data_IF_118277753400
#
_entry.id   IF_118277753400
#
_cell.length_a   1.000
_cell.length_b   1.000
_cell.length_c   1.000
_cell.angle_alpha   90.00
_cell.angle_beta   90.00
_cell.angle_gamma   90.00
#
_symmetry.space_group_name_H-M   'P 1'
#
loop_
_entity.id
_entity.type
_entity.pdbx_description
1 polymer ?
#
# COMPACT_ATOMS: atom_id res chain seq x y z
N UNK A 1 2.76 -10.10 -14.57
CA UNK A 1 3.47 -10.69 -13.08
C UNK A 1 3.25 -8.88 -12.51
N UNK A 2 3.73 -8.36 -12.86
CA UNK A 2 3.49 -6.94 -12.20
C UNK A 2 2.49 -6.23 -12.62
N UNK A 3 2.07 -6.33 -14.04
CA UNK A 3 0.62 -5.73 -15.02
C UNK A 3 -0.04 -6.46 -14.09
N UNK A 4 -0.11 -7.92 -14.21
CA UNK A 4 -1.54 -9.07 -13.28
C UNK A 4 -1.81 -8.47 -12.49
N UNK A 5 -0.94 -8.42 -11.20
CA UNK A 5 -0.99 -8.23 -10.16
C UNK A 5 -1.73 -6.56 -10.09
N UNK A 6 -1.91 -5.59 -10.62
CA UNK A 6 -2.51 -4.19 -10.81
C UNK A 6 -3.34 -4.33 -11.54
N UNK A 7 -3.81 -5.09 -12.70
CA UNK A 7 -5.13 -5.25 -13.10
C UNK A 7 -5.55 -6.37 -12.35
N UNK A 8 -5.72 -7.31 -11.56
CA UNK A 8 -6.38 -7.99 -10.21
C UNK A 8 -6.79 -7.00 -9.52
N UNK A 9 -6.86 -6.06 -9.07
CA UNK A 9 -6.96 -4.81 -8.34
C UNK A 9 -7.63 -4.27 -8.64
N UNK A 10 -7.99 -3.56 -9.99
CA UNK A 10 -8.32 -2.50 -10.65
C UNK A 10 -9.00 -2.77 -12.11
N UNK A 11 -9.92 -1.78 -12.83
CA UNK A 11 -10.09 -2.08 -13.90
C UNK A 11 -9.37 -1.97 -15.15
N UNK A 12 -8.01 -1.40 -15.14
CA UNK A 12 -6.92 -1.36 -15.58
C UNK A 12 -6.73 -2.80 -16.38
N UNK A 13 -6.58 -2.50 -17.73
CA UNK A 13 -6.44 -3.92 -18.93
C UNK A 13 -5.01 -3.48 -19.22
N UNK A 14 -3.27 -4.21 -18.95
CA UNK A 14 -2.39 -3.71 -19.39
C UNK A 14 -2.15 -4.73 -20.82
N UNK A 15 -2.09 -4.13 -22.03
CA UNK A 15 -1.45 -4.79 -23.44
C UNK A 15 -0.26 -4.45 -23.73
N UNK A 16 0.49 -5.44 -24.20
CA UNK A 16 2.09 -5.12 -24.58
C UNK A 16 1.46 -4.44 -26.14
N UNK A 17 2.54 -3.15 -26.39
CA UNK A 17 2.74 -2.32 -27.30
C UNK A 17 4.22 -2.51 -27.80
N UNK A 18 4.00 -2.45 -29.46
CA UNK A 18 5.40 -2.58 -29.83
C UNK A 18 5.69 -1.09 -30.67
N UNK A 19 4.91 -0.22 -30.93
CA UNK A 19 5.67 0.74 -31.60
C UNK A 19 5.27 1.89 -30.29
N UNK A 20 6.33 2.44 -29.99
CA UNK A 20 6.94 3.42 -28.78
C UNK A 20 5.56 4.77 -28.85
N UNK A 21 5.36 5.25 -29.87
CA UNK A 21 4.88 6.52 -29.81
C UNK A 21 3.17 5.94 -29.62
N UNK A 22 2.68 4.73 -29.43
CA UNK A 22 1.38 4.20 -29.01
C UNK A 22 1.33 3.82 -27.66
N UNK A 23 2.81 3.43 -26.99
CA UNK A 23 2.96 3.53 -25.48
C UNK A 23 2.17 4.39 -24.54
N UNK A 24 1.52 3.65 -23.91
CA UNK A 24 2.04 3.92 -22.28
C UNK A 24 2.96 4.40 -21.44
N UNK A 25 3.40 3.17 -21.00
CA UNK A 25 4.68 3.01 -20.69
C UNK A 25 5.53 2.59 -21.45
N UNK A 26 7.17 2.67 -21.34
CA UNK A 26 8.46 2.03 -21.87
C UNK A 26 9.30 2.00 -20.90
N UNK A 27 9.54 0.91 -20.77
CA UNK A 27 10.65 -0.02 -19.94
C UNK A 27 12.05 0.11 -20.61
N UNK A 28 12.76 1.03 -19.73
CA UNK A 28 14.64 1.34 -20.35
C UNK A 28 15.77 0.42 -19.48
N UNK A 29 16.81 0.24 -19.82
CA UNK A 29 17.65 0.02 -18.97
C UNK A 29 18.45 0.66 -17.95
N UNK A 30 18.44 0.69 -16.54
CA UNK A 30 18.70 2.14 -15.64
C UNK A 30 19.57 1.04 -14.33
N UNK A 31 20.29 2.02 -13.80
CA UNK A 31 21.18 1.78 -12.57
C UNK A 31 20.11 1.63 -11.60
N UNK A 32 18.54 2.58 -11.62
CA UNK A 32 17.88 2.54 -10.25
C UNK A 32 16.31 2.02 -11.10
N UNK A 33 15.36 1.98 -9.74
CA UNK A 33 13.76 1.77 -10.10
C UNK A 33 13.70 3.27 -10.13
N UNK A 34 13.35 3.90 -11.21
CA UNK A 34 13.10 5.18 -11.21
C UNK A 34 11.90 5.78 -12.44
N UNK A 35 10.82 6.46 -12.50
CA UNK A 35 10.11 7.19 -12.86
C UNK A 35 9.75 8.66 -12.86
N UNK A 36 9.10 9.47 -13.43
CA UNK A 36 8.52 10.33 -13.50
C UNK A 36 7.36 10.12 -13.01
N UNK A 37 6.33 11.42 -11.82
CA UNK A 37 5.18 11.23 -11.73
C UNK A 37 4.44 11.11 -12.39
N UNK A 38 3.28 10.46 -12.68
CA UNK A 38 2.05 10.93 -13.62
C UNK A 38 1.04 12.03 -14.00
N UNK A 39 2.04 13.37 -13.66
CA UNK A 39 1.26 14.78 -13.87
C UNK A 39 2.11 15.43 -14.69
N UNK A 40 2.98 14.38 -15.95
CA UNK A 40 3.62 15.27 -16.30
C UNK A 40 3.40 15.07 -17.97
N UNK A 41 3.50 15.83 -18.71
CA UNK A 41 2.88 15.79 -20.38
C UNK A 41 3.80 14.83 -21.44
N UNK A 42 4.69 13.83 -20.42
CA UNK A 42 5.95 13.07 -21.18
C UNK A 42 4.39 11.54 -21.34
N UNK A 43 4.70 11.57 -22.50
CA UNK A 43 4.26 9.76 -23.20
C UNK A 43 4.66 9.64 -24.19
N UNK A 44 5.31 8.00 -23.94
CA UNK A 44 4.96 7.72 -23.07
C UNK A 44 5.95 7.73 -21.95
N UNK A 45 5.59 7.45 -20.50
CA UNK A 45 5.88 7.41 -19.13
C UNK A 45 7.45 6.50 -19.30
N UNK A 46 8.34 7.04 -19.24
CA UNK A 46 10.04 6.40 -19.27
C UNK A 46 10.03 5.53 -17.89
N UNK A 47 10.13 4.28 -17.45
CA UNK A 47 10.27 3.28 -16.40
C UNK A 47 11.77 2.83 -16.34
N UNK A 48 12.89 3.56 -15.55
CA UNK A 48 13.99 2.70 -15.95
C UNK A 48 13.97 1.52 -14.57
N UNK A 49 15.16 0.96 -14.88
CA UNK A 49 15.10 -0.50 -14.27
C UNK A 49 16.72 -0.79 -14.16
N UNK A 50 16.76 -2.22 -13.41
CA UNK A 50 18.41 -2.78 -13.30
C UNK A 50 17.58 -4.40 -14.14
N UNK A 51 18.33 -4.60 -14.77
CA UNK A 51 18.63 -5.55 -15.88
C UNK A 51 18.76 -6.65 -15.03
N UNK A 52 19.79 -6.94 -14.06
CA UNK A 52 20.31 -7.43 -13.42
C UNK A 52 20.05 -8.34 -12.36
N UNK A 53 18.47 -7.56 -11.97
CA UNK A 53 18.08 -7.81 -10.30
C UNK A 53 16.62 -6.90 -10.42
N UNK A 54 15.49 -7.91 -10.89
CA UNK A 54 14.18 -7.22 -11.64
C UNK A 54 13.45 -7.81 -10.05
N UNK A 55 13.23 -6.54 -9.45
CA UNK A 55 11.89 -6.70 -8.44
C UNK A 55 10.61 -6.55 -8.44
N UNK A 56 9.45 -7.41 -8.89
CA UNK A 56 7.92 -7.02 -9.20
C UNK A 56 7.80 -6.02 -7.92
N UNK A 57 7.65 -5.61 -6.98
CA UNK A 57 7.31 -4.78 -5.76
C UNK A 57 8.12 -3.50 -6.45
N UNK A 58 9.07 -3.13 -6.79
CA UNK A 58 9.21 -2.01 -7.46
C UNK A 58 9.23 -1.54 -8.79
N UNK A 59 8.87 -2.59 -9.70
CA UNK A 59 8.22 -2.24 -10.89
C UNK A 59 7.17 -1.74 -10.78
N UNK A 60 5.99 -2.44 -9.63
CA UNK A 60 4.75 -2.10 -9.35
C UNK A 60 4.71 -0.65 -9.04
N UNK A 61 5.75 -0.75 -7.80
CA UNK A 61 5.55 1.18 -7.30
C UNK A 61 5.71 2.10 -8.37
N UNK A 62 7.10 1.69 -9.63
CA UNK A 62 7.48 3.12 -10.48
C UNK A 62 6.14 2.82 -11.59
N UNK A 63 5.40 1.97 -11.75
CA UNK A 63 3.74 1.69 -12.93
C UNK A 63 3.20 2.62 -12.27
N UNK A 64 2.65 2.57 -10.73
CA UNK A 64 1.85 3.07 -9.85
C UNK A 64 2.07 4.56 -9.85
N UNK A 65 3.08 5.45 -9.51
CA UNK A 65 4.00 6.27 -9.71
C UNK A 65 3.87 7.20 -11.06
N UNK A 66 3.80 6.18 -12.44
CA UNK A 66 3.70 7.36 -13.92
C UNK A 66 2.12 7.27 -13.42
N UNK A 67 1.57 5.87 -13.11
CA UNK A 67 -0.30 6.30 -12.74
C UNK A 67 -0.71 7.32 -11.87
N UNK A 68 0.32 8.12 -11.53
CA UNK A 68 0.31 9.47 -10.53
C UNK A 68 -0.16 8.73 -9.41
N UNK A 69 0.22 7.78 -8.94
CA UNK A 69 0.57 7.85 -7.28
C UNK A 69 1.86 8.38 -6.64
N UNK A 70 2.03 8.97 -5.68
CA UNK A 70 3.20 9.74 -4.78
C UNK A 70 3.66 8.54 -4.20
N UNK A 71 5.06 8.65 -3.50
CA UNK A 71 5.46 7.94 -2.47
C UNK A 71 4.86 8.39 -1.03
N UNK A 72 4.26 7.14 -0.45
CA UNK A 72 3.42 7.58 0.72
C UNK A 72 4.41 8.34 1.59
N UNK A 73 6.05 8.49 1.90
CA UNK A 73 6.48 9.00 2.56
C UNK A 73 6.56 10.63 1.90
N UNK A 74 5.98 10.82 0.80
CA UNK A 74 6.30 12.06 0.44
C UNK A 74 4.94 13.05 0.82
N UNK A 75 3.59 12.52 1.41
CA UNK A 75 2.40 12.92 2.05
C UNK A 75 3.00 14.18 2.32
N UNK A 76 1.92 15.24 2.59
CA UNK A 76 1.88 16.54 3.35
C UNK A 76 2.21 16.09 5.28
N UNK A 77 1.42 15.39 5.16
CA UNK A 77 0.92 14.58 6.57
C UNK A 77 2.02 13.65 7.35
N UNK A 78 3.15 13.75 6.56
CA UNK A 78 3.96 12.56 7.16
C UNK A 78 4.90 12.77 8.00
N UNK A 79 4.77 14.42 8.43
CA UNK A 79 5.58 14.26 9.57
C UNK A 79 4.94 13.99 10.89
N UNK A 80 3.55 13.61 10.45
CA UNK A 80 3.10 13.25 12.16
C UNK A 80 3.59 11.89 12.03
N UNK A 81 3.89 10.66 11.30
CA UNK A 81 4.28 9.44 10.88
C UNK A 81 5.92 9.18 10.86
N UNK A 82 6.48 9.52 10.31
CA UNK A 82 7.61 9.67 9.95
C UNK A 82 8.79 10.61 10.40
N UNK A 83 10.23 10.86 10.53
CA UNK A 83 11.62 11.68 10.03
C UNK A 83 12.05 11.66 8.77
N UNK A 84 11.99 12.56 8.35
CA UNK A 84 13.69 12.10 7.35
C UNK A 84 14.82 12.74 7.57
N UNK A 85 15.76 12.05 7.31
CA UNK A 85 17.21 12.32 7.86
C UNK A 85 18.05 12.58 6.42
N UNK A 86 17.72 14.39 6.05
CA UNK A 86 18.19 14.63 4.44
C UNK A 86 20.02 14.18 3.98
N UNK A 87 20.10 14.48 5.81
CA UNK A 87 22.00 14.74 5.86
C UNK A 87 22.32 12.98 5.63
N UNK A 88 21.29 11.86 5.51
CA UNK A 88 22.07 10.57 5.40
C UNK A 88 21.13 10.17 3.94
N UNK A 89 20.74 11.18 2.56
CA UNK A 89 20.43 10.63 1.76
C UNK A 89 21.71 10.91 0.54
N UNK A 90 21.75 10.36 -0.26
CA UNK A 90 22.66 10.56 -1.20
C UNK A 90 22.25 11.60 -2.10
N UNK A 91 23.33 12.41 -2.91
CA UNK A 91 22.43 13.95 -3.33
C UNK A 91 21.94 13.64 -4.33
N UNK A 92 22.24 12.97 -5.34
CA UNK A 92 21.38 12.43 -6.59
C UNK A 92 20.04 11.82 -5.80
N UNK A 93 19.96 11.51 -4.85
CA UNK A 93 18.20 10.77 -4.81
C UNK A 93 17.64 11.35 -3.55
N UNK A 94 18.13 12.88 -3.38
CA UNK A 94 16.93 13.91 -2.54
C UNK A 94 16.16 14.27 -2.62
N UNK A 95 15.75 14.75 -4.49
CA UNK A 95 13.95 14.70 -4.80
C UNK A 95 13.41 13.94 -5.06
N UNK A 96 13.78 12.73 -4.33
CA UNK A 96 13.23 11.55 -4.08
C UNK A 96 12.04 11.77 -2.24
N UNK A 97 12.60 12.30 -1.85
CA UNK A 97 12.25 12.67 -0.27
C UNK A 97 11.42 14.19 -0.40
N UNK A 98 11.65 15.08 -1.52
CA UNK A 98 10.95 16.01 -0.99
C UNK A 98 9.36 16.24 -1.35
N UNK A 99 8.48 16.81 -0.65
CA UNK A 99 7.24 16.71 -0.79
C UNK A 99 6.80 17.65 -2.15
N UNK A 100 5.72 16.95 -2.53
CA UNK A 100 5.17 17.84 -3.95
C UNK A 100 4.59 19.19 -3.12
N UNK A 101 4.28 20.09 -4.01
CA UNK A 101 3.58 21.11 -3.58
C UNK A 101 1.71 20.95 -2.86
N UNK A 102 1.58 21.11 -1.91
CA UNK A 102 0.45 20.80 -1.78
C UNK A 102 -0.85 21.18 -2.47
N UNK A 103 -0.97 22.10 -3.41
CA UNK A 103 -1.94 22.54 -4.67
C UNK A 103 -2.20 21.12 -5.16
N UNK A 104 -1.63 20.31 -5.55
CA UNK A 104 -1.19 19.24 -6.44
C UNK A 104 -1.20 18.05 -5.59
N UNK A 105 -1.73 17.69 -4.11
CA UNK A 105 -1.48 16.44 -3.68
C UNK A 105 -2.80 16.27 -3.16
N UNK A 106 -3.79 15.80 -2.72
CA UNK A 106 -4.47 15.02 -2.49
C UNK A 106 -4.76 13.63 -1.53
N UNK A 107 -4.48 13.42 -0.26
CA UNK A 107 -4.76 12.18 0.35
C UNK A 107 -5.79 11.43 0.08
N UNK A 108 -7.22 11.80 -0.36
CA UNK A 108 -8.26 11.42 -0.59
C UNK A 108 -8.89 10.83 0.36
N UNK A 109 -8.87 10.88 2.10
CA UNK A 109 -9.26 10.68 2.99
C UNK A 109 -8.66 9.73 3.65
N UNK A 110 -7.73 8.78 2.82
CA UNK A 110 -6.70 7.56 2.83
C UNK A 110 -6.09 8.05 4.30
N UNK A 111 -5.56 7.04 5.59
CA UNK A 111 -4.87 6.77 6.38
C UNK A 111 -3.38 6.72 6.08
N UNK A 112 -2.17 7.36 6.54
CA UNK A 112 -0.58 7.09 6.85
C UNK A 112 -0.59 5.30 6.39
N UNK A 113 0.36 4.56 4.95
CA UNK A 113 0.26 3.27 5.16
C UNK A 113 1.34 3.02 5.40
N UNK A 114 2.40 3.05 6.28
CA UNK A 114 4.09 2.13 6.30
C UNK A 114 3.88 1.18 5.39
N UNK A 115 2.73 0.17 5.13
CA UNK A 115 2.99 -1.40 4.14
C UNK A 115 2.92 -0.45 3.09
N UNK A 116 2.61 0.47 2.88
CA UNK A 116 2.24 0.80 1.30
C UNK A 116 3.18 0.34 0.41
N UNK A 117 3.02 -0.13 -1.00
CA UNK A 117 4.01 -0.61 -2.00
C UNK A 117 4.86 0.95 -2.67
N UNK A 118 4.49 1.76 -2.07
CA UNK A 118 4.81 3.40 -2.71
C UNK A 118 5.76 3.92 -1.23
N UNK A 119 6.07 3.06 -0.02
CA UNK A 119 6.52 3.74 1.15
C UNK A 119 8.08 3.15 0.76
N UNK A 120 9.14 4.01 1.23
CA UNK A 120 10.21 3.48 1.09
C UNK A 120 10.91 3.14 2.31
N UNK A 121 11.65 2.06 1.80
CA UNK A 121 12.44 1.41 3.30
C UNK A 121 12.89 2.34 3.95
N UNK A 122 13.52 2.20 5.06
CA UNK A 122 14.39 2.94 6.43
C UNK A 122 15.76 3.47 5.96
N UNK A 123 16.11 2.55 5.26
CA UNK A 123 17.76 2.85 4.59
C UNK A 123 17.91 2.97 2.98
N UNK A 124 16.24 3.62 2.18
CA UNK A 124 16.85 3.62 0.87
C UNK A 124 17.33 4.71 0.63
N UNK A 125 18.26 4.86 -0.54
CA UNK A 125 18.85 5.82 -1.32
C UNK A 125 20.00 6.27 -0.24
N UNK A 126 20.44 5.92 1.55
CA UNK A 126 21.18 6.08 2.51
C UNK A 126 22.52 6.35 1.83
N UNK A 127 23.44 6.80 2.31
CA UNK A 127 24.92 7.23 2.16
C UNK A 127 24.86 6.01 3.22
N UNK A 128 25.63 4.85 3.09
CA UNK A 128 26.39 3.89 3.78
C UNK A 128 25.15 3.23 4.24
N UNK A 129 25.38 2.53 5.51
CA UNK A 129 24.28 2.04 6.16
C UNK A 129 23.46 2.90 7.37
N UNK A 130 22.80 3.77 6.76
CA UNK A 130 22.31 4.83 7.83
C UNK A 130 21.14 4.77 7.28
N UNK A 131 20.11 5.15 8.44
CA UNK A 131 18.40 5.74 7.40
C UNK A 131 18.38 6.86 7.41
N UNK A 132 17.61 6.81 6.21
CA UNK A 132 17.01 7.71 5.62
C UNK A 132 15.68 8.51 6.26
N UNK A 133 14.73 7.42 6.59
CA UNK A 133 13.86 7.46 7.06
C UNK A 133 13.21 6.80 8.12
N UNK A 134 12.48 7.46 9.61
CA UNK A 134 12.62 7.03 10.64
C UNK A 134 11.43 7.11 11.04
N UNK A 135 10.56 6.03 11.57
CA UNK A 135 8.99 5.91 11.95
C UNK A 135 8.74 6.72 13.86
N UNK A 136 7.96 7.53 13.75
CA UNK A 136 7.48 8.25 15.17
C UNK A 136 7.61 7.19 15.96
N UNK A 137 6.66 6.20 15.57
CA UNK A 137 6.86 4.49 16.54
C UNK A 137 7.92 3.66 15.98
N UNK A 138 8.42 3.26 16.65
CA UNK A 138 9.67 2.32 16.72
C UNK A 138 9.15 1.27 16.28
N UNK A 139 7.90 0.91 16.88
CA UNK A 139 7.62 -1.07 16.31
C UNK A 139 7.06 -0.89 15.62
N UNK A 140 7.18 -0.32 14.38
CA UNK A 140 6.59 -0.14 13.16
C UNK A 140 7.62 -0.10 12.13
N UNK A 141 8.91 0.32 12.39
CA UNK A 141 10.00 0.28 11.68
C UNK A 141 10.31 -1.19 10.76
N UNK A 142 10.44 -2.30 11.36
CA UNK A 142 10.18 -3.53 10.69
C UNK A 142 9.45 -3.73 9.35
N UNK A 143 8.78 -2.68 9.85
CA UNK A 143 7.35 -3.15 8.40
C UNK A 143 7.88 -2.63 7.24
N UNK A 144 8.37 -1.35 7.34
CA UNK A 144 8.77 -0.04 6.34
C UNK A 144 9.16 -0.84 5.04
N UNK A 145 8.48 -0.18 4.06
CA UNK A 145 8.94 -0.40 2.68
C UNK A 145 9.72 -1.99 2.14
N UNK A 146 8.81 -2.96 2.77
CA UNK A 146 9.45 -4.25 2.55
C UNK A 146 7.61 -5.38 1.78
N UNK A 147 6.90 -4.04 1.27
CA UNK A 147 5.78 -4.91 0.15
C UNK A 147 6.16 -5.07 -1.16
N UNK A 148 5.58 -6.63 -0.90
CA UNK A 148 5.74 -7.30 -2.34
C UNK A 148 4.67 -6.96 -3.16
N UNK A 149 3.36 -6.40 -2.33
CA UNK A 149 1.97 -6.21 -3.08
C UNK A 149 1.52 -4.83 -2.92
N UNK A 150 0.69 -3.79 -3.54
CA UNK A 150 -0.43 -2.90 -3.11
C UNK A 150 -0.61 -3.03 -2.04
N UNK A 151 -0.92 -2.54 -1.27
CA UNK A 151 -1.89 -2.65 -0.47
C UNK A 151 -3.61 -1.98 -0.99
N UNK A 152 -4.91 -2.21 -0.08
CA UNK A 152 -5.66 -1.50 -0.35
C UNK A 152 -5.64 -0.29 -0.46
N UNK A 153 -4.95 0.68 0.12
CA UNK A 153 -4.94 2.42 -0.14
C UNK A 153 -4.64 2.50 -1.79
N UNK A 154 -3.24 1.63 -1.79
CA UNK A 154 -2.75 2.08 -2.94
C UNK A 154 -3.60 1.61 -4.16
N UNK A 155 -4.26 0.62 -4.15
CA UNK A 155 -5.20 0.16 -4.99
C UNK A 155 -6.87 1.17 -4.98
N UNK A 156 -6.94 1.33 -3.90
CA UNK A 156 -8.25 2.57 -3.70
C UNK A 156 -7.76 3.86 -4.39
N UNK A 157 -6.45 4.21 -4.52
CA UNK A 157 -6.55 5.66 -4.68
C UNK A 157 -5.66 5.56 -6.63
N UNK A 158 -5.92 4.13 -7.39
CA UNK A 158 -6.10 3.85 -8.61
C UNK A 158 -6.69 3.72 -9.08
N UNK A 159 -8.12 3.14 -8.06
CA UNK A 159 -9.55 3.05 -8.67
C UNK A 159 -10.33 4.17 -8.90
N UNK A 160 -10.14 4.89 -7.30
CA UNK A 160 -10.75 6.55 -7.32
C UNK A 160 -10.15 7.27 -8.46
N UNK A 161 -9.16 7.16 -9.16
CA UNK A 161 -8.49 8.24 -10.40
C UNK A 161 -9.32 7.56 -11.68
N UNK A 162 -9.01 6.40 -11.79
CA UNK A 162 -9.48 5.52 -13.34
C UNK A 162 -10.62 4.67 -13.52
N UNK A 163 -11.14 4.12 -12.22
CA UNK A 163 -12.09 3.10 -12.50
C UNK A 163 -13.50 3.56 -11.61
N UNK A 164 -13.67 4.72 -11.52
CA UNK A 164 -15.22 5.63 -10.91
C UNK A 164 -15.96 5.31 -12.46
N UNK A 165 -17.10 5.00 -11.95
CA UNK A 165 -18.51 5.23 -13.19
C UNK A 165 -19.19 5.78 -12.69
N UNK A 166 -19.09 7.37 -12.88
CA UNK A 166 -20.16 8.82 -12.48
C UNK A 166 -21.96 7.94 -12.77
N UNK A 167 -21.71 7.60 -13.97
CA UNK A 167 -22.98 7.42 -14.77
C UNK A 167 -23.68 6.44 -14.03
N UNK A 168 -23.18 5.38 -13.40
CA UNK A 168 -23.71 4.53 -12.46
C UNK A 168 -24.23 4.81 -11.15
N UNK A 169 -25.25 4.33 -10.71
CA UNK A 169 -25.46 4.79 -9.62
C UNK A 169 -24.63 3.07 -8.64
N UNK A 170 -24.22 4.33 -7.40
CA UNK A 170 -23.16 3.09 -6.94
C UNK A 170 -23.79 3.55 -5.51
N UNK A 171 -23.68 2.27 -5.00
CA UNK A 171 -23.97 1.97 -3.05
C UNK A 171 -22.78 2.93 -2.56
N UNK A 172 -23.27 3.35 -1.40
CA UNK A 172 -22.57 4.21 -0.17
C UNK A 172 -21.37 3.14 0.44
N UNK A 173 -20.16 3.08 0.21
CA UNK A 173 -19.13 2.23 0.61
C UNK A 173 -18.61 2.66 2.40
N UNK A 174 -19.25 2.10 3.05
CA UNK A 174 -18.74 2.21 4.62
C UNK A 174 -17.40 1.51 4.83
N UNK A 175 -16.97 2.46 6.31
CA UNK A 175 -15.53 1.79 6.61
C UNK A 175 -14.65 2.34 6.01
N UNK A 176 -14.19 3.01 4.81
CA UNK A 176 -13.26 3.10 3.79
C UNK A 176 -13.18 2.11 2.48
N UNK A 177 -14.64 1.55 2.49
CA UNK A 177 -14.84 0.79 1.64
C UNK A 177 -14.81 1.72 -0.09
N UNK A 178 -14.41 1.52 -1.22
CA UNK A 178 -14.55 2.30 -2.33
C UNK A 178 -15.23 1.08 -3.53
N UNK A 179 -15.81 1.68 -4.53
CA UNK A 179 -16.38 1.64 -5.80
C UNK A 179 -15.86 0.44 -6.21
N UNK A 180 -16.11 -1.07 -6.42
CA UNK A 180 -15.46 -2.13 -6.98
C UNK A 180 -14.83 -2.02 -8.18
N UNK A 181 -13.91 -1.78 -8.56
CA UNK A 181 -13.45 -1.20 -10.18
C UNK A 181 -14.06 -1.97 -10.92
N UNK A 182 -14.56 -3.58 -10.89
CA UNK A 182 -15.34 -4.25 -12.07
C UNK A 182 -16.67 -4.88 -12.13
N UNK A 183 -16.83 -4.25 -10.32
CA UNK A 183 -18.95 -4.87 -10.21
C UNK A 183 -19.22 -3.23 -9.71
N UNK A 184 -19.99 -2.33 -10.57
CA UNK A 184 -20.46 -1.07 -10.50
C UNK A 184 -21.44 -1.32 -9.26
N UNK A 185 -22.25 -2.36 -8.90
CA UNK A 185 -23.27 -2.43 -7.94
C UNK A 185 -22.45 -2.78 -6.75
N UNK A 186 -21.47 -2.95 -6.21
CA UNK A 186 -20.38 -3.23 -5.17
C UNK A 186 -19.24 -2.72 -4.94
N UNK A 187 -19.50 -2.61 -3.33
CA UNK A 187 -18.29 -1.99 -2.92
C UNK A 187 -17.23 -2.90 -2.82
N UNK A 188 -15.98 -2.52 -3.03
CA UNK A 188 -14.35 -3.18 -2.50
C UNK A 188 -14.25 -3.20 -1.26
N UNK A 189 -14.17 -3.92 -0.30
CA UNK A 189 -14.31 -3.86 1.07
C UNK A 189 -12.50 -4.16 1.19
N UNK A 190 -12.35 -3.72 2.89
CA UNK A 190 -11.21 -3.72 3.34
C UNK A 190 -11.21 -5.46 3.66
N UNK A 191 -10.29 -6.23 3.75
CA UNK A 191 -10.06 -7.43 3.91
C UNK A 191 -10.47 -8.61 4.97
N UNK A 192 -10.95 -7.55 5.76
CA UNK A 192 -12.02 -8.22 6.91
C UNK A 192 -13.48 -7.63 7.40
N UNK A 193 -13.73 -7.23 6.18
CA UNK A 193 -15.26 -6.83 6.17
C UNK A 193 -15.76 -7.39 4.74
N UNK A 194 -17.08 -7.67 4.36
CA UNK A 194 -18.11 -7.88 3.47
C UNK A 194 -19.63 -7.39 3.29
N UNK A 195 -19.99 -7.70 2.44
CA UNK A 195 -21.75 -7.35 1.69
C UNK A 195 -21.20 -6.30 0.92
N UNK A 196 -22.64 -5.59 0.27
CA UNK A 196 -22.63 -5.03 -0.42
C UNK A 196 -21.83 -3.62 -0.40
N UNK A 197 -22.11 -2.89 0.94
CA UNK A 197 -21.98 -1.23 1.35
C UNK A 197 -20.27 -1.51 2.52
N UNK A 198 -19.73 -2.79 2.51
CA UNK A 198 -18.98 -3.10 3.42
C UNK A 198 -19.40 -3.26 4.60
N UNK A 199 -20.58 -3.77 4.84
CA UNK A 199 -21.15 -3.14 6.31
C UNK A 199 -21.31 -4.61 7.45
N UNK A 200 -20.76 -5.57 6.77
CA UNK A 200 -20.91 -6.61 7.51
C UNK A 200 -18.68 -7.45 7.77
N UNK A 201 -18.99 -7.97 9.17
CA UNK A 201 -17.49 -8.02 9.62
C UNK A 201 -17.64 -9.82 9.33
N UNK A 202 -16.83 -10.46 8.06
CA UNK A 202 -16.30 -11.77 7.93
C UNK A 202 -16.31 -12.57 9.35
N UNK A 203 -16.75 -13.79 9.03
CA UNK A 203 -17.01 -14.87 10.21
C UNK A 203 -15.87 -15.38 10.08
N UNK A 204 -15.12 -16.12 10.78
CA UNK A 204 -14.05 -16.55 10.99
C UNK A 204 -14.24 -18.23 10.48
N UNK A 205 -13.91 -18.93 9.60
CA UNK A 205 -14.23 -19.94 9.07
C UNK A 205 -14.15 -21.08 10.18
N UNK A 206 -14.33 -22.49 10.04
CA UNK A 206 -14.50 -23.40 10.70
C UNK A 206 -12.59 -24.04 11.26
N UNK A 207 -12.37 -23.67 10.43
CA UNK A 207 -10.36 -23.79 10.62
C UNK A 207 -9.83 -22.87 11.82
N UNK A 208 -10.22 -21.51 11.44
CA UNK A 208 -9.94 -20.52 12.96
C UNK A 208 -10.91 -20.79 13.86
N UNK A 209 -10.16 -19.61 15.09
CA UNK A 209 -11.02 -19.86 16.34
C UNK A 209 -12.39 -19.14 16.50
N UNK A 210 -13.66 -20.20 17.14
CA UNK A 210 -14.73 -19.42 16.99
C UNK A 210 -14.84 -18.02 17.54
N UNK A 211 -15.60 -17.08 16.90
CA UNK A 211 -15.42 -15.84 17.21
C UNK A 211 -14.36 -14.52 16.60
N UNK A 212 -14.40 -13.41 17.01
CA UNK A 212 -13.29 -12.78 15.64
C UNK A 212 -12.84 -11.28 17.13
N UNK A 213 -13.71 -11.34 18.31
CA UNK A 213 -13.44 -10.46 18.80
C UNK A 213 -12.51 -10.59 20.06
N UNK A 214 -10.61 -10.01 20.52
CA UNK A 214 -10.23 -10.41 21.77
C UNK A 214 -10.21 -8.86 22.36
N UNK A 215 -10.51 -8.91 23.90
CA UNK A 215 -10.29 -7.51 24.45
C UNK A 215 -9.14 -7.98 25.17
N UNK A 216 -8.09 -6.84 25.40
CA UNK A 216 -7.35 -5.93 25.52
C UNK A 216 -7.17 -5.66 26.83
N UNK A 217 -7.03 -6.46 28.21
CA UNK A 217 -7.11 -5.44 29.69
C UNK A 217 -5.69 -4.85 30.03
N UNK A 218 -5.55 -4.61 31.18
CA UNK A 218 -4.26 -3.95 31.94
C UNK A 218 -3.46 -5.42 32.23
N UNK A 219 -4.06 -6.37 32.77
CA UNK A 219 -3.36 -7.31 32.60
C UNK A 219 -2.78 -8.22 31.50
N UNK A 220 -1.46 -8.91 31.42
CA UNK A 220 -1.39 -9.50 30.34
C UNK A 220 -1.79 -10.79 29.99
N UNK A 221 -2.99 -11.29 28.58
CA UNK A 221 -3.48 -12.09 28.40
C UNK A 221 -2.99 -13.02 27.42
N UNK A 222 -2.65 -14.13 28.13
CA UNK A 222 -2.35 -15.26 26.33
C UNK A 222 -3.71 -15.90 25.98
N UNK A 223 -3.46 -16.07 24.38
CA UNK A 223 -4.60 -17.01 23.90
C UNK A 223 -4.10 -17.56 22.62
N UNK A 224 -4.57 -19.08 22.29
CA UNK A 224 -4.31 -20.00 21.24
C UNK A 224 -4.87 -19.43 20.53
N UNK A 225 -4.33 -18.83 19.64
CA UNK A 225 -5.25 -18.60 17.77
C UNK A 225 -4.95 -19.84 16.93
N UNK A 226 -5.95 -20.60 16.78
CA UNK A 226 -5.97 -20.94 15.46
C UNK A 226 -5.61 -20.76 13.88
N UNK A 227 -5.11 -20.84 13.49
CA UNK A 227 -5.12 -20.11 12.16
C UNK A 227 -5.08 -20.70 10.76
N UNK A 228 -5.68 -20.75 9.78
CA UNK A 228 -5.96 -21.60 8.73
C UNK A 228 -6.77 -20.42 7.49
N UNK A 229 -5.84 -20.51 6.24
CA UNK A 229 -6.29 -19.78 5.34
C UNK A 229 -6.23 -18.34 5.57
N UNK A 230 -7.65 -17.49 5.67
CA UNK A 230 -8.03 -16.15 6.19
C UNK A 230 -8.68 -16.08 7.35
N UNK A 231 -7.60 -15.72 8.33
CA UNK A 231 -8.61 -15.79 9.75
C UNK A 231 -8.88 -14.57 9.94
N UNK A 232 -9.99 -13.79 10.67
CA UNK A 232 -10.20 -12.26 11.56
C UNK A 232 -10.15 -12.01 12.68
N UNK A 233 -9.10 -11.23 13.47
CA UNK A 233 -9.19 -11.29 14.67
C UNK A 233 -8.93 -9.43 14.65
N UNK A 234 -9.95 -9.45 15.81
CA UNK A 234 -9.70 -7.67 16.12
C UNK A 234 -9.93 -7.93 17.30
N UNK A 235 -8.51 -7.16 17.53
CA UNK A 235 -8.05 -6.53 19.26
C UNK A 235 -8.46 -5.32 19.76
N UNK A 236 -9.31 -5.32 20.64
CA UNK A 236 -9.97 -4.21 21.45
C UNK A 236 -9.31 -3.68 22.87
N UNK A 237 -9.38 -2.50 23.32
CA UNK A 237 -8.81 -1.70 24.49
C UNK A 237 -9.89 -0.88 24.45
N UNK A 238 -9.57 -0.42 26.07
CA UNK A 238 -10.40 1.05 26.55
C UNK A 238 -9.62 1.95 25.43
N UNK A 239 -10.47 2.92 25.39
CA UNK A 239 -10.51 4.51 23.73
C UNK A 239 -9.09 4.95 25.36
N UNK A 240 -7.75 5.88 24.18
CA UNK A 240 -6.59 5.75 24.41
C UNK A 240 -4.93 5.10 24.82
N UNK A 241 -5.36 3.59 24.43
CA UNK A 241 -4.76 2.77 24.97
C UNK A 241 -4.37 1.98 24.55
N UNK A 242 -3.51 1.65 24.13
CA UNK A 242 -2.21 0.64 23.33
C UNK A 242 -2.40 -0.80 23.82
N UNK A 243 -2.07 -1.71 22.72
CA UNK A 243 -2.20 -2.60 22.45
C UNK A 243 -0.85 -3.65 22.61
N UNK A 244 -0.36 -4.24 23.03
CA UNK A 244 1.02 -4.24 23.21
C UNK A 244 0.80 -6.31 22.69
N UNK A 245 0.85 -6.53 21.48
CA UNK A 245 0.80 -7.75 20.98
C UNK A 245 2.16 -8.75 21.12
N UNK A 246 2.41 -9.84 22.06
CA UNK A 246 3.84 -11.04 21.54
C UNK A 246 2.70 -11.73 20.70
N UNK A 247 3.58 -11.86 19.14
CA UNK A 247 3.07 -13.48 18.48
C UNK A 247 4.32 -14.20 18.64
N UNK A 248 3.68 -15.64 18.97
CA UNK A 248 4.55 -16.87 18.53
C UNK A 248 3.56 -17.98 17.86
N UNK A 249 4.44 -18.54 16.77
CA UNK A 249 3.75 -19.70 16.26
C UNK A 249 4.45 -20.96 16.28
N UNK A 250 3.41 -21.40 16.48
CA UNK A 250 3.31 -23.18 17.86
C UNK A 250 3.38 -24.06 16.26
N UNK A 251 3.81 -24.09 15.74
CA UNK A 251 3.81 -25.79 14.60
C UNK A 251 3.85 -26.95 15.62
N UNK A 252 2.57 -27.29 15.20
CA UNK A 252 2.67 -28.80 15.97
C UNK A 252 3.64 -29.73 15.15
N UNK A 253 3.94 -30.10 16.02
CA UNK A 253 5.27 -31.39 15.82
C UNK A 253 4.62 -32.94 15.60
N UNK A 254 3.78 -33.07 14.15
CA UNK A 254 3.63 -34.46 13.94
C UNK A 254 4.30 -35.78 14.36
#
# INVERSE_FOLDING_TARGET
MAFERISAETCLIFRRQLHYNESLFVFLPGRYYETNLGKRREIPHKIFMPISRIEIGKIMREVLRALGLDYEHNRLDRSFYIRINFRNIKARFVKYFTRENACFTKTYGSSYDYRSIMHFSNNEYAKRFRKTIRPRDPSIESLMGKSQYPTFYDMKLINKKYCSFPMIQHPHCLFNGYQHPRMPHTCKCLPFLSGNQCETLIHNPQHCNPGNFYFAGRMERQSILRVGGKCVYFLRTSEGRRIILKLKFHVPIN
#
